data_IF_223162935348
#
_entry.id   IF_223162935348
#
_cell.length_a   1.000
_cell.length_b   1.000
_cell.length_c   1.000
_cell.angle_alpha   90.00
_cell.angle_beta   90.00
_cell.angle_gamma   90.00
#
_symmetry.space_group_name_H-M   'P 1'
#
loop_
_entity.id
_entity.type
_entity.pdbx_description
1 polymer ?
#
# COMPACT_ATOMS: atom_id res chain seq x y z
N UNK A 1 -0.37 -16.10 -9.44
CA UNK A 1 -0.87 -17.66 -8.86
C UNK A 1 -2.58 -17.98 -9.01
N UNK A 2 -2.43 -19.12 -8.72
CA UNK A 2 -4.64 -19.35 -8.83
C UNK A 2 -4.38 -18.86 -7.01
N UNK A 3 -5.80 -18.55 -6.89
CA UNK A 3 -6.14 -18.09 -5.30
C UNK A 3 -7.21 -19.36 -5.07
N UNK A 4 -7.12 -20.19 -4.43
CA UNK A 4 -8.43 -20.87 -3.68
C UNK A 4 -9.08 -20.90 -2.49
N UNK A 5 -9.77 -20.18 -2.27
CA UNK A 5 -10.44 -19.89 -0.67
C UNK A 5 -11.91 -21.15 -0.31
N UNK A 6 -11.52 -21.95 0.81
CA UNK A 6 -12.48 -22.89 1.07
C UNK A 6 -12.91 -23.55 -0.63
N UNK A 7 -12.05 -24.00 -1.45
CA UNK A 7 -12.17 -25.13 -2.70
C UNK A 7 -12.88 -24.17 -3.94
N UNK A 8 -13.05 -22.68 -3.33
CA UNK A 8 -13.70 -21.59 -4.57
C UNK A 8 -12.46 -20.78 -5.47
N UNK A 9 -12.59 -20.71 -6.33
CA UNK A 9 -11.63 -19.67 -7.30
C UNK A 9 -11.78 -18.28 -7.35
N UNK A 10 -10.82 -17.55 -6.37
CA UNK A 10 -10.91 -16.04 -6.23
C UNK A 10 -10.20 -15.30 -6.82
N UNK A 11 -10.22 -13.96 -7.17
CA UNK A 11 -9.11 -13.18 -7.87
C UNK A 11 -8.33 -12.49 -6.77
N UNK A 12 -8.33 -12.63 -5.62
CA UNK A 12 -7.77 -11.88 -4.63
C UNK A 12 -8.47 -12.39 -3.06
N UNK A 13 -7.14 -12.52 -2.08
CA UNK A 13 -7.47 -12.11 -1.00
C UNK A 13 -7.60 -11.37 -0.04
N UNK A 14 -7.08 -9.91 -0.47
CA UNK A 14 -6.86 -9.17 0.39
C UNK A 14 -8.47 -8.46 1.05
N UNK A 15 -9.39 -9.12 1.09
CA UNK A 15 -10.83 -8.63 2.19
C UNK A 15 -11.01 -9.82 3.15
N UNK A 16 -9.95 -10.85 2.62
CA UNK A 16 -9.90 -11.61 4.00
C UNK A 16 -9.20 -11.28 5.24
N UNK A 17 -9.53 -11.28 6.33
CA UNK A 17 -9.07 -11.06 7.63
C UNK A 17 -7.79 -11.65 7.98
N UNK A 18 -6.95 -11.81 7.95
CA UNK A 18 -5.75 -12.61 8.71
C UNK A 18 -6.28 -13.69 10.17
N UNK A 19 -7.07 -12.98 10.45
CA UNK A 19 -7.37 -14.01 12.01
C UNK A 19 -8.84 -14.83 11.48
N UNK A 20 -9.35 -14.62 10.38
CA UNK A 20 -10.33 -15.54 9.76
C UNK A 20 -9.65 -16.91 9.25
N UNK A 21 -8.08 -16.56 8.71
CA UNK A 21 -7.56 -17.89 8.57
C UNK A 21 -7.05 -18.89 9.02
N UNK A 22 -7.35 -20.00 8.89
CA UNK A 22 -7.06 -21.51 9.37
C UNK A 22 -5.54 -22.02 9.23
N UNK A 23 -5.87 -21.96 7.81
CA UNK A 23 -4.49 -22.72 7.35
C UNK A 23 -3.96 -21.81 5.81
N UNK A 24 -2.71 -21.82 5.51
CA UNK A 24 -2.34 -21.08 3.75
C UNK A 24 -1.55 -22.39 3.60
N UNK A 25 -1.63 -22.96 2.47
CA UNK A 25 -0.72 -23.29 1.80
C UNK A 25 -0.14 -23.04 0.49
N UNK A 26 0.89 -22.75 0.11
CA UNK A 26 0.97 -22.69 -1.41
C UNK A 26 1.89 -23.59 -2.33
N UNK A 27 1.17 -24.32 -3.23
CA UNK A 27 2.08 -25.14 -4.19
C UNK A 27 2.81 -24.44 -5.17
N UNK A 28 3.99 -25.23 -5.44
CA UNK A 28 5.04 -24.67 -6.32
C UNK A 28 4.98 -25.87 -7.47
N UNK A 29 5.11 -27.16 -6.90
CA UNK A 29 5.19 -28.45 -7.86
C UNK A 29 4.31 -28.80 -8.69
N UNK A 30 4.77 -28.74 -9.87
CA UNK A 30 3.91 -29.31 -10.67
C UNK A 30 3.05 -30.47 -10.69
N UNK A 31 3.70 -31.41 -9.67
CA UNK A 31 2.89 -32.68 -9.22
C UNK A 31 1.88 -31.86 -8.11
N UNK A 32 1.93 -31.34 -7.27
CA UNK A 32 0.82 -30.78 -6.45
C UNK A 32 -0.34 -30.18 -7.32
N UNK A 33 0.32 -28.83 -8.18
CA UNK A 33 -0.72 -27.78 -9.01
C UNK A 33 -1.04 -28.86 -10.11
N UNK A 34 -0.88 -30.06 -10.79
CA UNK A 34 -1.94 -30.65 -11.29
C UNK A 34 -2.95 -30.57 -11.61
N UNK A 35 -3.83 -30.85 -10.55
CA UNK A 35 -5.29 -31.16 -10.07
C UNK A 35 -6.14 -29.71 -10.59
N UNK A 36 -5.29 -28.36 -10.95
CA UNK A 36 -6.15 -27.18 -11.38
C UNK A 36 -5.87 -26.65 -12.42
N UNK A 37 -4.62 -27.83 -13.29
CA UNK A 37 -4.46 -27.82 -14.51
C UNK A 37 -3.72 -26.58 -15.15
N UNK A 38 -3.77 -26.08 -16.21
CA UNK A 38 -3.11 -24.96 -16.91
C UNK A 38 -3.02 -23.76 -16.08
N UNK A 39 -4.26 -23.22 -15.22
CA UNK A 39 -4.49 -22.25 -14.39
C UNK A 39 -3.31 -22.58 -13.42
N UNK A 40 -3.14 -23.32 -13.06
CA UNK A 40 -1.76 -23.87 -11.70
C UNK A 40 -0.75 -23.41 -11.93
N UNK A 41 0.07 -23.36 -13.84
CA UNK A 41 0.92 -23.56 -13.54
C UNK A 41 1.82 -22.20 -13.01
N UNK A 42 1.26 -21.19 -12.50
CA UNK A 42 2.60 -20.19 -11.95
C UNK A 42 2.15 -20.33 -10.54
N UNK A 43 1.84 -21.22 -9.95
CA UNK A 43 1.71 -22.28 -8.44
C UNK A 43 0.05 -21.83 -8.11
N UNK A 44 -0.10 -22.45 -7.28
CA UNK A 44 -1.47 -22.23 -6.66
C UNK A 44 -1.55 -21.73 -4.50
N UNK A 45 -1.99 -21.15 -4.54
CA UNK A 45 -2.64 -20.60 -3.22
C UNK A 45 -3.84 -20.78 -2.48
N UNK A 46 -3.52 -21.51 -1.32
CA UNK A 46 -5.13 -22.64 -1.17
C UNK A 46 -4.57 -21.47 0.58
N UNK A 47 -6.31 -21.33 1.02
CA UNK A 47 -6.69 -20.66 1.96
C UNK A 47 -7.83 -21.51 2.49
N UNK A 48 -7.47 -21.97 3.93
CA UNK A 48 -8.47 -22.65 4.79
C UNK A 48 -8.98 -21.74 5.50
N UNK A 49 -10.48 -21.25 5.79
CA UNK A 49 -10.90 -20.50 6.53
C UNK A 49 -11.21 -21.38 8.14
N UNK A 50 -11.29 -20.31 8.95
CA UNK A 50 -11.57 -20.97 10.21
C UNK A 50 -12.93 -21.66 10.36
N UNK A 51 -13.29 -22.59 11.05
CA UNK A 51 -14.82 -23.27 10.92
C UNK A 51 -15.09 -23.43 12.29
N UNK A 52 -16.38 -23.34 13.02
CA UNK A 52 -16.95 -23.72 13.79
C UNK A 52 -16.36 -24.99 14.28
N UNK A 53 -16.68 -25.40 15.67
CA UNK A 53 -16.15 -26.79 16.05
C UNK A 53 -17.18 -26.92 16.95
N UNK A 54 -17.03 -28.29 17.34
CA UNK A 54 -18.48 -28.90 18.37
C UNK A 54 -17.60 -28.57 19.56
N UNK A 55 -18.47 -27.43 20.64
CA UNK A 55 -18.30 -27.75 21.80
C UNK A 55 -18.72 -25.91 22.48
N UNK A 56 -18.69 -25.74 23.73
CA UNK A 56 -19.00 -24.87 24.25
C UNK A 56 -18.97 -23.33 23.47
N UNK A 57 -19.55 -22.05 23.47
CA UNK A 57 -19.03 -20.96 22.54
C UNK A 57 -17.83 -20.65 23.07
N UNK A 58 -16.91 -20.57 22.16
CA UNK A 58 -15.57 -19.41 22.06
C UNK A 58 -15.56 -18.24 21.60
N UNK A 59 -15.09 -17.00 22.70
CA UNK A 59 -15.17 -15.71 21.83
C UNK A 59 -13.45 -15.77 21.92
N UNK A 60 -13.07 -14.62 21.33
CA UNK A 60 -11.73 -14.61 20.61
C UNK A 60 -11.87 -12.80 20.58
N UNK A 61 -11.08 -11.96 21.14
CA UNK A 61 -11.18 -10.51 20.57
C UNK A 61 -9.87 -10.46 20.77
N UNK A 62 -9.43 -9.63 19.84
CA UNK A 62 -8.09 -9.11 19.32
C UNK A 62 -7.85 -7.37 19.00
N UNK A 63 -7.22 -6.89 19.58
CA UNK A 63 -7.06 -5.34 19.19
C UNK A 63 -5.86 -4.96 18.76
N UNK A 64 -5.26 -4.39 17.83
CA UNK A 64 -4.20 -3.93 17.56
C UNK A 64 -3.86 -2.65 17.12
N UNK A 65 -3.21 -2.04 17.81
CA UNK A 65 -2.41 -0.60 17.36
C UNK A 65 -1.51 -0.71 17.24
N UNK A 66 -1.59 0.45 15.60
CA UNK A 66 -0.04 0.70 15.00
C UNK A 66 -0.12 2.14 15.18
N UNK A 67 1.67 2.37 14.83
CA UNK A 67 1.47 3.94 14.05
C UNK A 67 2.20 3.66 12.89
N UNK A 68 1.92 3.46 11.73
CA UNK A 68 2.49 3.85 10.74
C UNK A 68 3.51 5.27 10.46
N UNK A 69 4.79 5.24 9.86
CA UNK A 69 5.56 5.92 9.23
C UNK A 69 6.34 5.85 8.54
N UNK A 70 6.50 6.42 7.08
CA UNK A 70 7.06 6.45 6.15
C UNK A 70 8.44 5.97 6.83
N UNK A 71 9.63 5.21 5.95
CA UNK A 71 10.68 4.84 6.65
C UNK A 71 11.96 5.36 6.25
N UNK A 72 11.27 5.82 5.02
CA UNK A 72 12.51 6.79 3.76
C UNK A 72 11.83 7.47 3.42
N UNK A 73 12.14 8.93 3.29
CA UNK A 73 11.52 10.35 2.87
C UNK A 73 12.59 10.42 1.70
N UNK A 74 12.46 10.77 0.45
CA UNK A 74 13.51 11.31 -0.31
C UNK A 74 13.57 12.54 -0.28
N UNK A 75 15.01 12.90 0.10
CA UNK A 75 15.04 14.54 -0.58
C UNK A 75 14.80 15.03 -1.69
N UNK A 76 13.79 15.98 -1.81
CA UNK A 76 13.66 16.84 -3.02
C UNK A 76 14.88 17.78 -3.32
N UNK A 77 14.82 17.98 -3.96
CA UNK A 77 15.90 19.14 -4.85
C UNK A 77 14.55 20.73 -4.60
N UNK A 78 15.32 21.86 -4.01
CA UNK A 78 14.45 22.94 -4.33
C UNK A 78 14.08 23.64 -5.83
N UNK A 79 13.27 24.10 -5.65
CA UNK A 79 13.01 25.22 -7.33
C UNK A 79 14.33 25.54 -7.92
N UNK A 80 14.89 26.00 -7.19
CA UNK A 80 16.69 26.72 -7.62
C UNK A 80 16.90 25.71 -8.83
N UNK A 81 17.53 25.03 -8.11
CA UNK A 81 17.87 23.71 -8.01
C UNK A 81 17.66 22.35 -9.12
N UNK A 82 15.73 22.48 -8.90
CA UNK A 82 15.50 22.01 -10.01
C UNK A 82 15.89 22.61 -11.35
N UNK A 83 15.20 23.88 -11.55
CA UNK A 83 15.51 24.78 -12.78
C UNK A 83 16.76 24.95 -12.95
N UNK A 84 17.88 25.05 -12.45
CA UNK A 84 19.15 24.70 -13.12
C UNK A 84 19.80 23.71 -13.65
N UNK A 85 19.10 22.39 -13.00
CA UNK A 85 19.53 20.97 -13.55
C UNK A 85 18.74 20.83 -15.06
N UNK A 86 17.70 21.50 -14.78
CA UNK A 86 16.63 21.34 -16.14
C UNK A 86 16.92 22.30 -17.60
N UNK A 87 17.71 23.77 -17.22
CA UNK A 87 18.62 24.19 -18.17
C UNK A 87 19.40 23.63 -18.76
N UNK A 88 20.47 23.20 -17.49
CA UNK A 88 21.70 22.18 -18.31
C UNK A 88 21.09 20.61 -19.08
N UNK A 89 19.75 19.93 -18.53
CA UNK A 89 19.54 19.27 -19.51
C UNK A 89 19.10 19.42 -20.82
N UNK A 90 18.20 20.38 -21.01
CA UNK A 90 17.92 20.97 -22.48
C UNK A 90 19.25 21.37 -23.29
N UNK A 91 20.18 21.60 -22.75
CA UNK A 91 21.62 22.16 -23.16
C UNK A 91 21.97 21.36 -23.51
N UNK A 92 22.06 19.90 -23.39
CA UNK A 92 22.62 18.97 -22.93
C UNK A 92 21.86 17.86 -24.36
N UNK A 93 20.54 18.06 -24.31
CA UNK A 93 19.84 17.85 -25.61
C UNK A 93 19.73 18.37 -27.15
N UNK A 94 20.72 19.56 -26.80
CA UNK A 94 21.11 20.61 -27.86
C UNK A 94 19.90 21.72 -28.47
N UNK A 95 19.10 21.93 -27.16
CA UNK A 95 18.20 22.76 -27.41
C UNK A 95 18.60 23.96 -26.84
N UNK A 96 17.62 25.11 -27.30
CA UNK A 96 17.87 26.48 -26.34
C UNK A 96 16.72 26.64 -25.00
N UNK A 97 17.56 26.17 -24.13
CA UNK A 97 16.66 26.86 -23.03
C UNK A 97 15.68 27.80 -23.09
N UNK A 98 16.35 28.82 -23.39
CA UNK A 98 15.65 29.90 -23.16
C UNK A 98 13.90 29.82 -24.00
N UNK A 99 13.67 28.94 -24.98
CA UNK A 99 12.69 28.37 -25.46
C UNK A 99 11.88 27.53 -24.93
N UNK A 100 12.40 27.12 -24.02
CA UNK A 100 11.97 26.26 -23.30
C UNK A 100 11.06 26.57 -22.49
N UNK A 101 10.18 25.87 -21.25
CA UNK A 101 9.25 26.32 -20.16
C UNK A 101 8.96 27.67 -19.59
N UNK A 102 8.38 28.10 -20.93
CA UNK A 102 7.80 29.19 -21.12
C UNK A 102 8.40 30.58 -20.22
N UNK A 103 9.81 30.44 -20.53
CA UNK A 103 10.67 31.73 -20.01
C UNK A 103 11.34 31.32 -18.48
N UNK A 104 11.00 30.32 -17.65
CA UNK A 104 11.34 29.84 -16.14
C UNK A 104 12.98 30.08 -15.69
N UNK A 105 13.72 29.31 -17.53
CA UNK A 105 14.79 29.01 -17.38
C UNK A 105 15.92 30.38 -17.56
N UNK A 106 15.12 31.76 -17.80
CA UNK A 106 15.92 32.99 -17.89
C UNK A 106 16.97 32.63 -16.60
N UNK A 107 18.16 33.97 -17.05
CA UNK A 107 18.84 33.97 -15.59
C UNK A 107 18.17 34.79 -14.60
N UNK A 108 17.42 35.90 -14.93
CA UNK A 108 16.59 36.71 -14.52
C UNK A 108 15.60 35.72 -13.28
N UNK A 109 15.08 34.89 -13.69
CA UNK A 109 14.20 33.80 -12.96
C UNK A 109 14.76 32.63 -12.36
N UNK A 110 15.94 32.24 -13.08
CA UNK A 110 16.67 31.76 -11.21
C UNK A 110 16.96 32.22 -10.41
N UNK A 111 17.53 33.91 -11.16
CA UNK A 111 18.00 34.29 -9.40
C UNK A 111 16.66 34.57 -9.05
N UNK A 112 15.78 34.89 -9.14
CA UNK A 112 14.41 34.94 -8.67
C UNK A 112 14.14 33.68 -7.78
N UNK A 113 14.54 32.49 -8.32
CA UNK A 113 14.57 31.62 -7.56
C UNK A 113 15.04 31.46 -6.60
N UNK A 114 16.52 31.39 -6.60
CA UNK A 114 17.88 31.73 -5.92
C UNK A 114 17.51 32.47 -4.58
N UNK A 115 17.24 33.58 -4.78
CA UNK A 115 16.62 34.51 -3.37
C UNK A 115 15.55 34.15 -3.10
N UNK A 116 14.48 33.86 -3.65
CA UNK A 116 13.02 33.41 -2.82
C UNK A 116 12.37 35.10 -2.31
N UNK A 117 12.76 36.10 -2.93
CA UNK A 117 12.38 37.73 -2.12
C UNK A 117 10.67 37.38 -2.37
N UNK A 118 10.22 37.14 -3.73
CA UNK A 118 9.19 36.64 -4.18
C UNK A 118 7.93 35.42 -4.00
N UNK A 119 7.96 34.77 -2.99
CA UNK A 119 7.18 33.56 -2.94
C UNK A 119 5.83 33.31 -3.90
N UNK A 120 5.35 34.12 -4.20
CA UNK A 120 4.34 34.34 -5.31
C UNK A 120 4.53 33.66 -6.53
N UNK A 121 5.89 35.03 -6.74
CA UNK A 121 6.20 34.90 -8.57
C UNK A 121 7.50 33.52 -8.34
N UNK A 122 8.06 33.41 -7.78
CA UNK A 122 9.18 32.69 -7.21
C UNK A 122 8.68 31.19 -6.11
N UNK A 123 7.86 30.23 -6.40
CA UNK A 123 7.53 29.26 -5.46
C UNK A 123 8.15 28.41 -5.13
N UNK A 124 8.84 28.09 -4.05
CA UNK A 124 9.70 26.94 -3.61
C UNK A 124 9.09 26.17 -2.74
N UNK A 125 7.66 25.00 -2.55
CA UNK A 125 7.10 24.52 -2.13
C UNK A 125 7.50 22.98 -2.08
N UNK A 126 8.34 22.57 -0.86
CA UNK A 126 8.22 21.28 -0.77
C UNK A 126 6.54 20.44 -0.68
N UNK A 127 6.16 19.94 -1.82
CA UNK A 127 4.66 19.51 -2.01
C UNK A 127 4.45 18.21 -1.25
N UNK A 128 6.08 17.12 -0.92
CA UNK A 128 5.92 16.26 -0.05
C UNK A 128 5.81 16.44 1.68
N UNK A 129 6.41 17.79 1.49
CA UNK A 129 6.79 18.06 3.09
C UNK A 129 4.82 18.75 3.50
N UNK A 130 4.32 19.35 2.53
CA UNK A 130 3.03 19.53 2.75
C UNK A 130 1.82 18.84 3.02
N UNK A 131 2.23 17.45 2.35
CA UNK A 131 1.15 16.55 1.96
C UNK A 131 0.98 15.25 3.06
N UNK A 132 2.34 14.89 3.13
CA UNK A 132 2.72 13.72 3.97
C UNK A 132 3.04 13.79 5.50
N UNK A 133 1.88 13.34 6.29
CA UNK A 133 2.07 13.13 7.51
C UNK A 133 3.01 12.58 8.43
N UNK A 134 4.16 13.01 8.12
CA UNK A 134 5.71 13.19 8.99
C UNK A 134 5.49 12.16 10.18
N UNK A 135 4.81 12.79 11.18
CA UNK A 135 4.38 12.58 12.74
C UNK A 135 3.72 10.77 12.68
N UNK A 136 3.19 10.52 11.72
CA UNK A 136 2.64 9.38 11.25
C UNK A 136 1.37 9.30 11.49
N UNK A 137 0.19 8.06 10.79
CA UNK A 137 -1.05 7.59 10.88
C UNK A 137 -1.35 6.87 12.31
N UNK A 138 -2.44 7.03 12.71
CA UNK A 138 -2.88 5.83 13.70
C UNK A 138 -3.68 5.34 13.14
N UNK A 139 -3.28 3.26 13.11
CA UNK A 139 -4.21 2.16 12.64
C UNK A 139 -4.60 1.64 14.04
N UNK A 140 -5.59 1.72 13.70
CA UNK A 140 -6.53 0.43 14.61
C UNK A 140 -7.11 -0.70 14.16
N UNK A 141 -6.88 -1.92 14.36
CA UNK A 141 -7.70 -3.18 13.81
C UNK A 141 -8.27 -3.91 15.38
N UNK A 142 -9.87 -3.97 14.96
CA UNK A 142 -10.40 -4.90 16.04
C UNK A 142 -10.80 -5.90 15.57
N UNK A 143 -11.21 -7.25 16.11
CA UNK A 143 -11.16 -8.28 15.28
C UNK A 143 -12.38 -8.90 16.79
N UNK A 144 -13.33 -9.27 16.41
CA UNK A 144 -13.99 -10.34 17.71
C UNK A 144 -14.31 -11.71 16.40
N UNK A 145 -14.25 -12.84 17.30
CA UNK A 145 -14.48 -13.83 16.42
C UNK A 145 -15.45 -14.80 17.49
N UNK A 146 -16.44 -15.34 17.15
CA UNK A 146 -17.47 -16.61 17.55
C UNK A 146 -17.47 -17.57 17.23
N UNK A 147 -16.77 -18.76 17.75
CA UNK A 147 -17.11 -20.26 17.39
C UNK A 147 -17.63 -21.03 18.58
N UNK A 148 -18.38 -22.45 18.10
CA UNK A 148 -18.80 -23.17 19.03
C UNK A 148 -19.84 -23.71 17.68
N UNK A 149 -20.53 -24.94 18.66
CA UNK A 149 -21.61 -25.93 17.77
C UNK A 149 -21.76 -27.06 18.32
N UNK A 150 -23.14 -27.59 18.24
CA UNK A 150 -23.23 -28.77 18.31
C UNK A 150 -22.93 -30.00 17.31
N UNK A 151 -23.23 -31.30 17.57
CA UNK A 151 -23.40 -32.65 16.42
C UNK A 151 -23.75 -32.38 15.33
N UNK A 152 -24.87 -31.52 15.47
CA UNK A 152 -25.40 -30.97 14.24
C UNK A 152 -25.39 -29.82 13.70
N UNK A 153 -25.18 -28.53 14.47
CA UNK A 153 -25.20 -27.53 13.71
C UNK A 153 -23.24 -26.56 14.15
N UNK A 154 -22.63 -26.13 13.23
CA UNK A 154 -21.60 -25.49 13.95
C UNK A 154 -21.42 -24.48 12.96
N UNK A 155 -21.02 -23.17 14.00
CA UNK A 155 -21.14 -21.71 13.77
C UNK A 155 -19.90 -21.12 13.60
N UNK A 156 -18.78 -20.51 13.14
CA UNK A 156 -17.78 -19.53 13.52
C UNK A 156 -18.76 -17.86 12.57
N UNK A 157 -18.41 -17.07 13.51
CA UNK A 157 -19.00 -15.73 13.28
C UNK A 157 -17.79 -14.76 13.32
N UNK A 158 -16.66 -13.96 12.46
CA UNK A 158 -15.99 -12.93 12.60
C UNK A 158 -16.89 -11.64 12.12
N UNK A 159 -16.59 -10.49 13.07
CA UNK A 159 -16.57 -9.20 12.71
C UNK A 159 -15.15 -8.84 13.31
N UNK A 160 -14.57 -7.68 12.20
CA UNK A 160 -13.55 -6.84 11.88
C UNK A 160 -14.12 -5.74 11.72
N UNK A 161 -13.11 -4.84 12.44
CA UNK A 161 -13.07 -3.46 11.76
C UNK A 161 -11.68 -2.50 12.34
N UNK A 162 -11.42 -2.02 11.07
CA UNK A 162 -10.26 -2.06 10.85
C UNK A 162 -10.39 0.07 10.70
N UNK A 163 -9.47 0.88 11.23
CA UNK A 163 -9.37 2.15 10.98
C UNK A 163 -7.91 2.74 10.72
N UNK A 164 -7.71 3.39 9.54
CA UNK A 164 -6.21 3.57 9.32
C UNK A 164 -6.47 5.21 9.01
N UNK A 165 -5.37 6.00 9.69
CA UNK A 165 -4.84 7.24 9.24
C UNK A 165 -4.44 7.12 7.77
N UNK A 166 -4.46 8.47 6.87
CA UNK A 166 -3.51 8.92 5.55
C UNK A 166 -2.34 9.15 6.31
N UNK A 167 -1.19 9.23 5.33
CA UNK A 167 -0.03 9.40 6.06
C UNK A 167 0.25 10.72 5.11
#
# INVERSE_FOLDING_TARGET
>A
PLIIIDGVEQESFSQLDANEIESLSVLKDASSTAVYGIRGANGVILITTKRGKEGKPKISVTANWGLQRPTQIPEFLGSYEHLVLRKKAWENDGKDPLQQDNGLLTDESLEGFRLGEDPYRYPDVNWYDAMVNKRGALQQQYNVNISGGTKVVKYFISLGYLNQGGM
#
